data_IF_878640482022
#
_entry.id   IF_878640482022
#
_cell.length_a   1.000
_cell.length_b   1.000
_cell.length_c   1.000
_cell.angle_alpha   90.00
_cell.angle_beta   90.00
_cell.angle_gamma   90.00
#
_symmetry.space_group_name_H-M   'P 1'
#
loop_
_entity.id
_entity.type
_entity.pdbx_description
1 polymer ?
#
# COMPACT_ATOMS: atom_id res chain seq x y z
N UNK A 1 4.79 37.73 -2.98
CA UNK A 1 5.36 37.38 -1.48
C UNK A 1 5.25 36.00 -1.66
N UNK A 2 6.66 35.26 -1.07
CA UNK A 2 6.34 33.83 -0.93
C UNK A 2 5.50 33.52 0.42
N UNK A 3 4.19 32.30 -0.36
CA UNK A 3 3.70 31.87 0.74
C UNK A 3 4.53 31.37 2.01
N UNK A 4 3.98 31.30 3.04
CA UNK A 4 4.46 30.65 4.51
C UNK A 4 4.43 29.38 4.62
N UNK A 5 5.17 28.57 5.33
CA UNK A 5 4.65 27.35 5.39
C UNK A 5 3.49 26.95 5.86
N UNK A 6 3.04 27.35 6.55
CA UNK A 6 1.31 27.24 6.70
C UNK A 6 0.59 27.53 5.80
N UNK A 7 0.26 28.69 4.78
CA UNK A 7 -0.33 28.35 3.85
C UNK A 7 -0.04 27.55 2.93
N UNK A 8 1.35 26.86 2.51
CA UNK A 8 1.36 25.96 1.99
C UNK A 8 0.88 24.81 2.30
N UNK A 9 0.79 24.41 3.46
CA UNK A 9 0.27 23.29 3.74
C UNK A 9 -0.85 23.20 3.84
N UNK A 10 -1.66 24.16 3.68
CA UNK A 10 -3.23 24.30 4.11
C UNK A 10 -3.57 23.93 2.44
N UNK A 11 -2.99 24.48 1.54
CA UNK A 11 -3.59 24.27 0.27
C UNK A 11 -3.15 22.79 -1.25
N UNK A 12 -2.26 22.30 0.23
CA UNK A 12 -1.63 20.81 -0.25
C UNK A 12 -2.69 20.04 -0.32
N UNK A 13 -2.91 18.90 -1.03
CA UNK A 13 -3.18 17.58 -1.38
C UNK A 13 -2.46 16.85 -0.75
N UNK A 14 -2.39 16.35 0.56
CA UNK A 14 -1.81 15.44 1.12
C UNK A 14 -1.47 14.22 1.68
N UNK A 15 -0.29 13.49 1.50
CA UNK A 15 -0.23 12.14 1.89
C UNK A 15 0.76 11.82 2.72
N UNK A 16 0.62 11.10 4.00
CA UNK A 16 1.17 10.72 4.95
C UNK A 16 1.58 9.35 4.96
N UNK A 17 3.10 9.76 5.24
CA UNK A 17 3.83 8.43 5.08
C UNK A 17 4.38 8.36 6.50
N UNK A 18 4.10 6.70 6.76
CA UNK A 18 4.49 6.73 8.30
C UNK A 18 6.18 5.77 8.10
N UNK A 19 6.84 5.76 9.34
CA UNK A 19 8.07 5.57 9.05
C UNK A 19 8.83 5.65 10.24
N UNK A 20 9.88 4.61 10.15
CA UNK A 20 10.78 4.91 11.44
C UNK A 20 11.53 6.11 11.51
N UNK A 21 12.39 6.62 12.99
CA UNK A 21 13.27 7.67 12.64
C UNK A 21 14.18 8.22 11.58
N UNK A 22 14.98 6.82 11.85
CA UNK A 22 15.95 6.70 10.44
C UNK A 22 15.56 6.10 9.60
N UNK A 23 14.45 5.78 9.01
CA UNK A 23 14.21 5.90 7.60
C UNK A 23 13.57 7.09 6.78
N UNK A 24 13.22 7.95 8.11
CA UNK A 24 12.75 9.37 7.55
C UNK A 24 13.76 10.47 7.35
N UNK A 25 14.92 9.90 8.25
CA UNK A 25 16.57 10.62 7.81
C UNK A 25 17.14 10.30 6.57
N UNK A 26 16.87 8.57 6.32
CA UNK A 26 17.43 8.52 5.22
C UNK A 26 16.69 8.96 4.11
N UNK A 27 15.42 8.87 4.10
CA UNK A 27 14.51 10.00 2.89
C UNK A 27 14.75 11.40 2.67
N UNK A 28 15.13 11.75 3.44
CA UNK A 28 14.93 13.92 3.90
C UNK A 28 16.62 13.31 3.20
N UNK A 29 17.72 12.90 3.20
CA UNK A 29 19.04 12.96 2.84
C UNK A 29 18.75 12.02 1.19
N UNK A 30 18.38 10.98 0.56
CA UNK A 30 18.29 10.91 -0.20
C UNK A 30 17.26 11.54 -1.11
N UNK A 31 16.30 12.21 -0.85
CA UNK A 31 15.48 12.65 -1.51
C UNK A 31 14.52 11.72 -2.45
N UNK A 32 14.65 10.39 -1.97
CA UNK A 32 14.00 9.39 -2.26
C UNK A 32 13.04 8.23 -1.67
N UNK A 33 11.96 7.99 -1.95
CA UNK A 33 11.07 7.00 -1.35
C UNK A 33 11.59 5.35 -1.88
N UNK A 34 11.22 4.32 -1.08
CA UNK A 34 12.17 3.17 -1.32
C UNK A 34 10.70 2.15 -1.23
N UNK A 35 10.25 1.54 -2.57
CA UNK A 35 9.00 0.56 -2.68
C UNK A 35 9.50 -0.06 -1.73
N UNK A 36 8.32 -1.19 -0.98
CA UNK A 36 8.08 -2.08 -0.04
C UNK A 36 7.77 -3.16 -0.11
N UNK A 37 8.07 -4.61 -0.04
CA UNK A 37 7.71 -5.74 -0.30
C UNK A 37 6.10 -5.68 0.02
N UNK A 38 5.39 -6.25 -0.66
CA UNK A 38 3.61 -6.50 -0.26
C UNK A 38 3.91 -8.16 1.11
N UNK A 39 4.57 -9.10 0.70
CA UNK A 39 5.06 -10.38 1.47
C UNK A 39 5.24 -9.84 3.27
N UNK A 40 4.29 -10.59 4.06
CA UNK A 40 5.76 -9.99 5.16
C UNK A 40 5.19 -8.45 5.84
N UNK A 41 4.08 -7.46 5.68
CA UNK A 41 4.24 -6.15 5.84
C UNK A 41 3.86 -6.31 7.57
N UNK A 42 4.17 -5.15 8.17
CA UNK A 42 3.90 -5.09 9.51
C UNK A 42 2.62 -4.82 10.16
N UNK A 43 1.88 -4.52 9.07
CA UNK A 43 -0.11 -4.58 9.20
C UNK A 43 -0.51 -6.07 9.27
N UNK A 44 -0.83 -6.77 9.57
CA UNK A 44 -1.13 -8.32 9.89
C UNK A 44 -1.86 -8.68 8.77
N UNK A 45 -3.15 -7.49 8.75
CA UNK A 45 -4.14 -7.38 7.31
C UNK A 45 -3.71 -7.38 6.27
N UNK A 46 -3.12 -6.39 5.79
CA UNK A 46 -2.24 -5.93 4.54
C UNK A 46 -0.98 -6.86 4.34
N UNK A 47 -0.49 -8.13 5.20
CA UNK A 47 0.36 -8.83 4.89
C UNK A 47 -0.39 -10.76 4.34
N UNK A 48 -1.86 -10.42 5.03
CA UNK A 48 -2.45 -11.70 4.78
C UNK A 48 -4.07 -11.43 3.93
N UNK A 49 -3.61 -10.78 3.02
CA UNK A 49 -4.59 -10.11 1.78
C UNK A 49 -4.81 -11.79 1.02
N UNK A 50 -5.88 -11.84 1.24
CA UNK A 50 -6.76 -12.95 0.58
C UNK A 50 -6.45 -12.74 -0.95
N UNK A 51 -5.27 -13.00 -2.45
CA UNK A 51 -5.32 -12.96 -3.38
C UNK A 51 -6.62 -14.10 -3.85
N UNK A 52 -7.41 -13.81 -4.75
CA UNK A 52 -9.03 -14.80 -4.68
C UNK A 52 -8.19 -15.61 -5.92
N UNK A 53 -8.30 -17.30 -5.59
CA UNK A 53 -8.08 -18.23 -5.78
C UNK A 53 -8.39 -18.79 -7.30
N UNK A 54 -8.29 -19.78 -7.89
CA UNK A 54 -8.68 -20.75 -9.22
C UNK A 54 -8.92 -21.77 -8.06
N UNK A 55 -10.36 -21.09 -7.77
CA UNK A 55 -11.73 -22.58 -7.61
C UNK A 55 -11.32 -23.33 -8.82
N UNK A 56 -10.60 -24.58 -9.02
CA UNK A 56 -10.94 -25.67 -9.45
C UNK A 56 -12.03 -26.44 -9.36
N UNK A 57 -13.29 -26.38 -9.73
CA UNK A 57 -14.77 -27.05 -9.85
C UNK A 57 -14.33 -28.15 -9.01
N UNK A 58 -14.47 -28.66 -7.57
CA UNK A 58 -15.04 -29.94 -6.97
C UNK A 58 -13.51 -30.26 -6.45
N UNK A 59 -12.47 -29.94 -6.15
CA UNK A 59 -11.84 -30.27 -4.92
C UNK A 59 -10.85 -29.44 -4.01
N UNK A 60 -11.22 -29.65 -2.86
CA UNK A 60 -10.01 -28.57 -2.15
C UNK A 60 -9.42 -29.56 -1.41
N UNK A 61 -8.09 -29.42 -2.54
CA UNK A 61 -6.82 -29.83 -2.23
C UNK A 61 -6.43 -28.98 -1.46
N UNK A 62 -5.53 -29.26 0.22
CA UNK A 62 -5.14 -29.17 1.07
C UNK A 62 -4.55 -27.43 0.71
N UNK A 63 -4.89 -27.17 1.76
CA UNK A 63 -4.62 -25.16 1.97
C UNK A 63 -3.12 -24.62 2.04
N UNK A 64 -2.18 -25.57 1.89
CA UNK A 64 -1.07 -25.21 2.09
C UNK A 64 -0.32 -24.63 0.70
N UNK A 65 -0.54 -25.13 -0.58
CA UNK A 65 0.09 -24.76 -1.54
C UNK A 65 -0.62 -22.98 -2.21
N UNK A 66 -1.74 -22.80 -1.30
CA UNK A 66 -3.05 -21.87 -1.76
C UNK A 66 -2.01 -20.59 -0.93
N UNK A 67 -1.52 -20.57 -0.06
CA UNK A 67 -0.19 -19.25 0.55
C UNK A 67 0.81 -19.38 -0.30
N UNK A 68 1.39 -20.31 -0.68
CA UNK A 68 2.31 -19.93 -1.12
C UNK A 68 2.26 -19.14 -2.51
N UNK A 69 1.17 -19.86 -3.25
CA UNK A 69 0.71 -19.35 -4.61
C UNK A 69 0.71 -17.54 -4.59
N UNK A 70 -0.41 -16.88 -3.31
CA UNK A 70 -0.62 -15.57 -2.92
C UNK A 70 0.59 -14.86 -3.03
N UNK A 71 1.77 -15.64 -2.53
CA UNK A 71 2.79 -15.08 -1.68
C UNK A 71 3.57 -14.98 -2.69
N UNK A 72 3.52 -15.57 -3.76
CA UNK A 72 4.42 -15.85 -5.08
C UNK A 72 4.19 -14.77 -5.61
N UNK A 73 2.96 -14.83 -6.27
CA UNK A 73 2.08 -13.20 -6.96
C UNK A 73 2.58 -12.03 -6.64
N UNK A 74 2.72 -11.97 -5.03
CA UNK A 74 2.20 -10.66 -4.47
C UNK A 74 4.34 -10.72 -4.44
N UNK A 75 4.74 -10.97 -4.66
CA UNK A 75 6.61 -11.23 -4.47
C UNK A 75 6.50 -10.13 -5.99
N UNK A 76 5.78 -10.31 -7.05
CA UNK A 76 6.18 -9.73 -8.20
C UNK A 76 5.54 -8.52 -8.34
N UNK A 77 5.48 -7.57 -7.17
CA UNK A 77 4.58 -6.43 -7.28
C UNK A 77 5.35 -5.39 -5.76
N UNK A 78 5.98 -4.36 -5.86
CA UNK A 78 6.34 -3.51 -5.00
C UNK A 78 5.14 -2.57 -4.81
N UNK A 79 5.56 -2.13 -3.64
CA UNK A 79 4.14 -0.67 -2.92
C UNK A 79 4.85 0.75 -2.35
N UNK A 80 3.99 1.29 -2.24
CA UNK A 80 4.66 2.25 -0.92
C UNK A 80 3.15 3.07 -0.71
N UNK A 81 2.84 2.91 0.54
CA UNK A 81 1.56 3.42 1.28
C UNK A 81 1.80 4.81 2.05
N UNK A 82 0.69 5.33 1.46
CA UNK A 82 0.43 6.69 2.17
C UNK A 82 -0.91 6.55 2.83
N UNK A 83 -1.13 7.35 3.89
CA UNK A 83 -2.53 7.73 4.39
C UNK A 83 -2.98 9.14 3.44
N UNK A 84 -4.25 9.43 3.21
CA UNK A 84 -4.63 10.61 3.28
C UNK A 84 -5.69 11.06 4.19
N UNK A 85 -6.00 12.69 3.75
CA UNK A 85 -7.15 13.45 4.52
C UNK A 85 -8.52 12.49 4.00
N UNK A 86 -9.85 12.17 4.28
CA UNK A 86 -10.85 11.54 4.48
C UNK A 86 -12.05 12.71 4.87
N UNK A 87 -12.83 13.02 3.91
CA UNK A 87 -14.19 13.69 4.13
C UNK A 87 -15.43 12.95 4.44
N UNK A 88 -15.79 12.88 5.65
CA UNK A 88 -17.26 12.40 5.80
C UNK A 88 -18.26 13.39 6.54
N UNK A 89 -19.15 13.70 5.66
CA UNK A 89 -20.04 14.40 6.45
C UNK A 89 -19.57 16.15 6.65
N UNK A 90 -19.29 16.17 5.76
CA UNK A 90 -18.62 17.85 5.73
C UNK A 90 -17.39 17.63 6.58
N UNK A 91 -16.97 16.98 7.25
CA UNK A 91 -15.86 16.88 8.18
C UNK A 91 -14.71 16.42 7.44
N UNK A 92 -13.53 16.48 8.10
CA UNK A 92 -12.48 16.28 7.48
C UNK A 92 -11.79 15.85 8.41
N UNK A 93 -11.23 14.43 8.20
CA UNK A 93 -10.16 13.73 9.03
C UNK A 93 -8.88 13.66 8.66
N UNK A 94 -8.18 13.97 9.19
CA UNK A 94 -6.54 14.26 8.72
C UNK A 94 -6.25 12.92 8.60
N UNK A 95 -5.09 12.38 7.58
CA UNK A 95 -4.66 11.00 7.38
C UNK A 95 -3.64 11.23 8.88
N UNK A 96 -2.88 11.84 9.10
CA UNK A 96 -1.37 11.80 10.51
C UNK A 96 -2.36 11.72 11.62
N UNK A 97 -3.89 11.42 11.57
CA UNK A 97 -3.98 11.10 12.87
C UNK A 97 -4.90 9.99 12.63
N UNK A 98 -4.32 9.15 12.20
CA UNK A 98 -4.48 7.46 12.44
C UNK A 98 -3.51 6.93 13.43
N UNK A 99 -4.30 6.82 14.42
CA UNK A 99 -2.73 5.73 15.03
C UNK A 99 -2.61 4.63 15.32
N UNK A 100 -3.69 3.81 14.52
CA UNK A 100 -3.10 2.79 14.26
C UNK A 100 -1.47 2.67 13.59
N UNK A 101 -1.57 3.54 12.28
CA UNK A 101 -0.34 3.83 11.63
C UNK A 101 1.03 4.37 12.36
N UNK A 102 0.85 5.18 13.37
CA UNK A 102 1.59 5.65 14.47
C UNK A 102 2.10 4.06 14.81
N UNK A 103 1.40 3.39 15.58
CA UNK A 103 1.51 1.74 16.15
C UNK A 103 2.23 1.00 15.40
N UNK A 104 1.69 1.10 14.25
CA UNK A 104 2.65 -0.14 13.18
C UNK A 104 3.49 0.06 12.07
N UNK A 105 3.75 1.55 12.10
CA UNK A 105 4.58 2.12 11.01
C UNK A 105 5.88 3.16 10.95
N UNK A 106 5.10 3.57 12.69
CA UNK A 106 6.20 5.18 13.36
C UNK A 106 6.33 4.34 14.42
N UNK A 107 7.17 3.15 13.79
CA UNK A 107 7.70 3.09 15.55
C UNK A 107 7.14 3.00 17.06
N UNK A 108 6.05 2.29 16.66
CA UNK A 108 5.10 2.69 18.33
C UNK A 108 5.05 3.90 18.47
N UNK A 109 5.13 4.87 17.72
CA UNK A 109 5.09 6.60 17.75
C UNK A 109 6.37 7.33 18.14
N UNK A 110 7.35 6.31 17.99
CA UNK A 110 8.84 6.91 18.46
C UNK A 110 9.28 7.22 16.70
N UNK A 111 8.83 7.25 15.56
CA UNK A 111 9.05 7.22 14.30
C UNK A 111 8.29 8.81 13.82
N UNK A 112 8.48 8.78 12.70
CA UNK A 112 8.08 10.14 12.13
C UNK A 112 6.62 9.80 10.98
N UNK A 113 5.84 11.09 10.57
CA UNK A 113 4.89 10.87 9.68
C UNK A 113 5.56 12.16 8.58
N UNK A 114 6.17 11.58 7.39
CA UNK A 114 6.74 12.80 6.12
C UNK A 114 5.47 13.00 5.74
N UNK A 115 5.07 14.40 4.88
CA UNK A 115 3.68 15.08 4.61
C UNK A 115 4.43 15.33 3.08
N UNK A 116 3.79 14.79 2.26
CA UNK A 116 4.11 15.01 0.58
C UNK A 116 2.40 15.36 -0.34
N UNK A 117 2.62 16.39 -0.79
CA UNK A 117 2.14 16.77 -1.80
C UNK A 117 1.63 16.04 -2.52
N UNK A 118 0.50 15.30 -3.07
CA UNK A 118 0.09 14.43 -4.30
C UNK A 118 0.40 15.13 -5.14
N UNK A 119 0.13 16.20 -5.61
CA UNK A 119 0.12 17.17 -7.01
C UNK A 119 1.88 17.05 -7.97
N UNK A 120 2.81 16.97 -6.48
CA UNK A 120 4.32 17.69 -7.01
C UNK A 120 4.89 16.02 -6.83
N UNK A 121 4.57 15.12 -6.79
CA UNK A 121 5.26 13.76 -6.66
C UNK A 121 5.54 13.28 -7.99
N UNK A 122 6.49 13.30 -8.10
CA UNK A 122 7.10 12.55 -9.60
C UNK A 122 7.30 10.99 -9.46
N UNK A 123 6.33 10.64 -10.32
CA UNK A 123 6.53 8.98 -10.36
C UNK A 123 7.10 8.81 -11.71
N UNK A 124 7.69 7.60 -11.99
CA UNK A 124 8.19 7.86 -13.35
C UNK A 124 6.81 6.78 -14.17
N UNK A 125 7.65 6.86 -15.40
CA UNK A 125 6.18 5.54 -16.57
C UNK A 125 6.27 4.54 -16.24
N UNK A 126 5.30 4.04 -15.46
CA UNK A 126 5.26 2.13 -15.09
C UNK A 126 5.78 2.38 -13.56
N UNK A 127 5.63 3.79 -12.77
CA UNK A 127 5.67 3.83 -10.94
C UNK A 127 4.16 3.50 -10.53
N UNK A 128 3.55 4.40 -11.36
CA UNK A 128 2.10 4.14 -10.88
C UNK A 128 0.98 3.08 -11.88
N UNK A 129 0.34 2.89 -11.15
CA UNK A 129 -0.55 1.78 -11.81
C UNK A 129 -2.12 2.51 -11.74
N UNK A 130 -2.66 2.47 -10.66
CA UNK A 130 -4.02 2.78 -9.80
C UNK A 130 -4.03 2.93 -8.54
N UNK A 131 -4.72 3.93 -8.00
CA UNK A 131 -4.73 3.63 -6.74
C UNK A 131 -5.44 2.54 -5.85
N UNK A 132 -4.90 2.10 -5.04
CA UNK A 132 -5.56 1.11 -4.38
C UNK A 132 -7.39 1.09 -3.74
N UNK A 133 -7.74 0.57 -4.38
CA UNK A 133 -9.34 0.72 -3.37
C UNK A 133 -9.49 -1.00 -3.09
N UNK A 134 -9.98 -0.55 -1.85
CA UNK A 134 -9.89 -1.39 -0.46
C UNK A 134 -11.93 -1.75 -0.77
N UNK A 135 -12.30 -2.86 -1.17
CA UNK A 135 -13.54 -2.91 -1.19
C UNK A 135 -13.98 -4.42 0.16
N UNK A 136 -15.32 -3.70 0.71
CA UNK A 136 -15.64 -4.91 1.84
C UNK A 136 -16.45 -5.82 0.98
N UNK A 137 -16.29 -6.34 -0.67
CA UNK A 137 -16.77 -7.50 -1.10
C UNK A 137 -16.07 -7.35 -2.28
N UNK A 138 -15.74 -8.51 -2.71
CA UNK A 138 -14.79 -8.61 -4.01
C UNK A 138 -15.14 -9.43 -5.15
N UNK A 139 -15.32 -8.93 -5.81
CA UNK A 139 -15.50 -8.77 -7.58
C UNK A 139 -14.52 -9.57 -8.41
N UNK A 140 -15.30 -10.97 -8.44
CA UNK A 140 -13.92 -11.98 -9.22
C UNK A 140 -13.44 -10.91 -10.70
N UNK A 141 -13.08 -9.81 -11.16
CA UNK A 141 -12.83 -9.41 -12.20
C UNK A 141 -11.95 -10.18 -13.09
N UNK A 142 -10.81 -11.29 -12.94
CA UNK A 142 -10.80 -11.64 -14.03
C UNK A 142 -10.79 -13.51 -13.74
N UNK A 143 -11.62 -14.48 -14.01
CA UNK A 143 -10.77 -16.30 -14.23
C UNK A 143 -9.73 -15.82 -15.27
N UNK A 144 -8.25 -16.05 -14.58
CA UNK A 144 -7.23 -16.42 -15.26
C UNK A 144 -7.08 -17.73 -15.48
N UNK A 145 -7.46 -18.52 -16.93
CA UNK A 145 -7.25 -19.93 -17.44
C UNK A 145 -5.77 -19.95 -17.61
N UNK A 146 -5.18 -20.30 -16.69
CA UNK A 146 -3.91 -20.88 -16.92
C UNK A 146 -4.34 -22.20 -17.80
N UNK A 147 -3.75 -21.71 -18.89
CA UNK A 147 -4.07 -23.22 -20.24
C UNK A 147 -2.71 -24.35 -19.50
N UNK A 148 -3.03 -25.00 -18.85
CA UNK A 148 -2.14 -26.25 -18.69
C UNK A 148 -1.58 -26.41 -19.65
N UNK A 149 0.02 -26.63 -19.01
CA UNK A 149 1.02 -27.20 -20.26
C UNK A 149 0.44 -28.71 -20.42
N UNK A 150 -0.72 -28.74 -21.52
CA UNK A 150 -0.84 -30.46 -22.04
C UNK A 150 0.29 -30.72 -22.73
N UNK A 151 1.21 -31.73 -22.24
CA UNK A 151 1.85 -32.09 -23.28
C UNK A 151 3.42 -32.16 -22.59
N UNK A 152 4.01 -32.23 -21.55
CA UNK A 152 5.31 -32.96 -21.86
C UNK A 152 5.10 -34.71 -20.92
N UNK A 153 5.10 -35.34 -21.62
CA UNK A 153 5.74 -37.38 -21.48
C UNK A 153 6.06 -37.39 -23.11
#
# INVERSE_FOLDING_TARGET
>A
MRKSIRERFAEMTRLYHFTTFESACMIIESKRLRFGKLPRMNDLIESNKIVFQRVIFNSLEDDKDNGLFAEEEMRRYQQISFAQDRSVDDKIYEGFNLHTMWGLYADKGYGACLVFDKNKLKLAEGDYARDVEYMDYVLPDYAFRNKSKKGLK
#
